data_IF_915153981009
#
_entry.id   IF_915153981009
#
_cell.length_a   1.000
_cell.length_b   1.000
_cell.length_c   1.000
_cell.angle_alpha   90.00
_cell.angle_beta   90.00
_cell.angle_gamma   90.00
#
_symmetry.space_group_name_H-M   'P 1'
#
loop_
_entity.id
_entity.type
_entity.pdbx_description
1 polymer ?
#
# COMPACT_ATOMS: atom_id res chain seq x y z
N UNK A 1 8.19 -48.51 32.56
CA UNK A 1 7.16 -46.81 32.71
C UNK A 1 7.50 -46.37 31.00
N UNK A 2 6.51 -46.21 30.20
CA UNK A 2 6.64 -45.12 29.06
C UNK A 2 6.28 -43.98 29.76
N UNK A 3 7.01 -43.08 30.18
CA UNK A 3 7.13 -41.38 29.69
C UNK A 3 6.75 -40.90 28.50
N UNK A 4 5.04 -40.56 28.59
CA UNK A 4 4.46 -39.91 27.80
C UNK A 4 4.93 -38.58 27.66
N UNK A 5 5.57 -38.50 27.07
CA UNK A 5 6.18 -37.16 26.15
C UNK A 5 4.18 -35.91 25.74
N UNK A 6 4.42 -35.41 26.72
CA UNK A 6 3.13 -34.02 26.09
C UNK A 6 3.67 -33.25 25.14
N UNK A 7 3.32 -33.44 24.03
CA UNK A 7 3.89 -32.27 22.76
C UNK A 7 3.41 -31.07 23.45
N UNK A 8 4.83 -30.07 23.77
CA UNK A 8 4.66 -28.71 24.06
C UNK A 8 4.12 -28.17 23.43
N UNK A 9 2.43 -27.60 23.43
CA UNK A 9 2.33 -26.69 22.14
C UNK A 9 3.12 -25.50 21.97
N UNK A 10 2.99 -25.34 20.66
CA UNK A 10 4.49 -24.63 20.21
C UNK A 10 3.82 -22.85 20.70
N UNK A 11 4.53 -22.16 21.61
CA UNK A 11 3.98 -21.12 21.49
C UNK A 11 4.40 -20.71 20.23
N UNK A 12 2.85 -20.13 19.65
CA UNK A 12 2.67 -19.07 18.05
C UNK A 12 2.73 -17.84 18.60
N UNK A 13 3.90 -17.32 18.22
CA UNK A 13 4.25 -15.78 18.48
C UNK A 13 3.35 -15.22 17.09
N UNK A 14 2.94 -13.88 17.12
CA UNK A 14 2.46 -12.92 16.18
C UNK A 14 2.83 -11.82 16.21
N UNK A 15 3.53 -11.34 15.15
CA UNK A 15 4.00 -10.24 14.49
C UNK A 15 2.68 -9.29 14.56
N UNK A 16 2.14 -8.03 14.88
CA UNK A 16 0.94 -7.36 14.34
C UNK A 16 1.64 -6.06 14.28
N UNK A 17 0.88 -5.32 13.03
CA UNK A 17 1.24 -4.28 12.81
C UNK A 17 0.23 -3.59 12.35
N UNK A 18 -0.04 -1.69 12.71
CA UNK A 18 -1.02 -1.32 12.28
C UNK A 18 -0.43 0.12 10.74
N UNK A 19 -1.23 0.20 9.98
CA UNK A 19 -0.91 0.87 9.17
C UNK A 19 -1.98 1.58 8.34
N UNK A 20 -0.99 2.65 7.53
CA UNK A 20 -2.15 3.14 6.85
C UNK A 20 -2.00 2.17 5.12
N UNK A 21 -2.98 1.67 4.59
CA UNK A 21 -2.45 0.76 3.92
C UNK A 21 -2.33 1.84 2.66
N UNK A 22 -1.21 1.86 1.91
CA UNK A 22 -1.04 2.87 0.97
C UNK A 22 -0.26 2.23 -0.30
N UNK A 23 -0.28 2.35 -1.57
CA UNK A 23 0.66 1.91 -2.64
C UNK A 23 1.16 2.80 -3.32
N UNK A 24 2.32 2.93 -3.75
CA UNK A 24 3.99 3.68 -4.00
C UNK A 24 3.47 3.35 -5.46
N UNK A 25 3.16 4.63 -6.26
CA UNK A 25 3.18 4.67 -7.37
C UNK A 25 3.95 4.99 -8.30
N UNK A 26 5.54 4.55 -8.61
CA UNK A 26 6.20 5.51 -9.67
C UNK A 26 5.64 5.34 -10.99
N UNK A 27 6.17 7.36 -11.45
CA UNK A 27 6.01 7.18 -12.73
C UNK A 27 7.05 8.70 -13.10
N UNK A 28 7.26 8.51 -14.52
CA UNK A 28 8.22 9.51 -14.54
C UNK A 28 6.96 10.34 -15.81
N UNK A 29 7.28 11.95 -15.27
CA UNK A 29 6.66 12.77 -15.60
C UNK A 29 7.06 13.92 -16.28
N UNK A 30 5.93 15.11 -17.06
CA UNK A 30 7.28 15.95 -17.98
C UNK A 30 7.00 17.37 -16.56
N UNK A 31 7.65 18.33 -17.05
CA UNK A 31 7.79 19.56 -15.73
C UNK A 31 6.02 20.02 -15.98
N UNK A 32 5.87 19.75 -17.46
CA UNK A 32 4.29 20.47 -17.78
C UNK A 32 3.12 20.04 -17.31
N UNK A 33 3.84 18.14 -17.04
CA UNK A 33 2.61 17.18 -16.03
C UNK A 33 2.71 18.14 -14.38
N UNK A 34 3.57 18.78 -14.15
CA UNK A 34 4.03 18.86 -12.62
C UNK A 34 2.90 20.07 -12.52
N UNK A 35 2.96 20.92 -13.71
CA UNK A 35 2.18 22.37 -13.41
C UNK A 35 0.74 21.99 -13.82
N UNK A 36 0.44 21.03 -14.59
CA UNK A 36 -0.78 21.06 -15.38
C UNK A 36 -1.44 20.23 -13.35
N UNK A 37 -0.57 19.38 -12.59
CA UNK A 37 -1.57 19.28 -11.31
C UNK A 37 -0.77 20.31 -10.19
N UNK A 38 -0.57 21.56 -10.35
CA UNK A 38 -0.12 22.46 -9.18
C UNK A 38 0.67 21.84 -8.33
N UNK A 39 1.52 20.72 -8.99
CA UNK A 39 2.49 20.34 -7.85
C UNK A 39 3.92 20.96 -7.58
N UNK A 40 4.58 20.80 -6.84
CA UNK A 40 5.72 21.22 -6.61
C UNK A 40 7.08 20.37 -7.04
N UNK A 41 8.26 20.56 -7.17
CA UNK A 41 9.26 19.73 -6.77
C UNK A 41 10.14 19.27 -5.59
N UNK A 42 10.06 18.48 -5.31
CA UNK A 42 10.69 17.96 -3.97
C UNK A 42 9.81 18.23 -2.82
N UNK A 43 8.80 18.23 -2.93
CA UNK A 43 7.35 18.98 -1.53
C UNK A 43 6.73 17.00 -1.92
N UNK A 44 6.47 16.94 -0.95
CA UNK A 44 5.13 15.77 -0.06
C UNK A 44 4.09 16.44 -0.42
N UNK A 45 3.17 16.20 -0.86
CA UNK A 45 1.83 17.04 -1.13
C UNK A 45 0.53 16.18 -0.77
N UNK A 46 -0.15 16.79 0.15
CA UNK A 46 -1.66 16.05 -0.10
C UNK A 46 -2.42 16.61 -0.79
N UNK A 47 -3.03 15.69 -1.79
CA UNK A 47 -4.38 16.33 -2.96
C UNK A 47 -5.60 15.98 -2.44
N UNK A 48 -6.94 16.04 -2.68
CA UNK A 48 -7.88 15.73 -2.40
C UNK A 48 -8.38 14.52 -3.62
N UNK A 49 -9.35 13.37 -2.96
CA UNK A 49 -9.56 12.42 -4.36
C UNK A 49 -9.51 12.72 -5.90
N UNK A 50 -10.55 13.62 -5.95
CA UNK A 50 -10.69 13.77 -7.36
C UNK A 50 -9.67 14.29 -8.12
N UNK A 51 -8.43 14.89 -7.48
CA UNK A 51 -7.42 15.28 -8.32
C UNK A 51 -6.36 14.07 -7.93
N UNK A 52 -6.58 13.13 -7.19
CA UNK A 52 -5.54 11.65 -7.26
C UNK A 52 -6.12 10.98 -8.41
N UNK A 53 -7.35 10.75 -8.60
CA UNK A 53 -7.79 9.92 -9.30
C UNK A 53 -7.73 10.55 -10.70
N UNK A 54 -7.93 12.17 -11.07
CA UNK A 54 -7.32 12.59 -12.27
C UNK A 54 -5.75 12.24 -12.94
N UNK A 55 -5.15 12.65 -11.61
CA UNK A 55 -3.83 12.22 -12.17
C UNK A 55 -3.25 11.07 -12.61
N UNK A 56 -4.14 10.08 -11.81
CA UNK A 56 -3.86 8.62 -11.70
C UNK A 56 -3.49 7.63 -13.43
N UNK A 57 -5.32 8.45 -13.34
CA UNK A 57 -5.65 7.90 -15.17
C UNK A 57 -5.17 8.74 -15.95
N UNK A 58 -4.28 9.77 -16.03
CA UNK A 58 -3.62 10.03 -16.63
C UNK A 58 -2.00 10.00 -16.91
N UNK A 59 -1.90 9.07 -15.63
CA UNK A 59 -0.59 8.56 -15.92
C UNK A 59 -0.78 7.14 -16.47
N UNK A 60 -1.55 6.16 -16.05
CA UNK A 60 -1.97 5.05 -16.86
C UNK A 60 -2.68 5.12 -18.45
N UNK A 61 -3.12 6.50 -18.52
CA UNK A 61 -3.76 6.58 -20.23
C UNK A 61 -2.32 7.09 -21.17
N UNK A 62 -1.44 7.72 -20.67
CA UNK A 62 -0.25 8.20 -21.09
C UNK A 62 0.79 7.02 -20.55
N UNK A 63 0.79 5.59 -20.16
CA UNK A 63 1.65 4.94 -19.70
C UNK A 63 2.87 5.38 -19.25
N UNK A 64 2.85 6.20 -18.43
CA UNK A 64 4.18 7.13 -17.79
C UNK A 64 4.43 6.02 -16.10
N UNK A 65 3.50 4.69 -15.76
CA UNK A 65 3.72 5.06 -14.60
C UNK A 65 4.90 3.21 -14.92
N UNK A 66 5.77 3.80 -14.02
CA UNK A 66 7.27 2.84 -13.95
C UNK A 66 7.26 1.55 -12.79
N UNK A 67 6.77 1.81 -12.60
CA UNK A 67 6.25 1.07 -11.29
C UNK A 67 4.73 0.82 -10.12
N UNK A 68 4.51 -0.16 -9.65
CA UNK A 68 3.36 0.19 -8.33
C UNK A 68 3.78 -1.17 -7.29
N UNK A 69 4.10 -0.58 -6.01
CA UNK A 69 3.86 -1.35 -4.88
C UNK A 69 3.42 -1.63 -3.58
N UNK A 70 2.85 -2.17 -3.01
CA UNK A 70 2.51 -1.99 -1.56
C UNK A 70 3.53 -1.55 -0.92
N UNK A 71 2.97 -0.24 -0.47
CA UNK A 71 4.01 0.54 0.16
C UNK A 71 3.08 0.77 1.82
N UNK A 72 3.46 1.78 2.63
CA UNK A 72 3.27 1.98 3.90
C UNK A 72 4.79 1.33 4.66
N UNK A 73 4.61 2.61 5.52
CA UNK A 73 6.09 2.38 6.72
C UNK A 73 6.01 0.62 7.19
N UNK A 74 5.22 0.70 7.85
CA UNK A 74 4.59 -0.63 8.64
C UNK A 74 3.80 -1.83 7.35
N UNK A 75 3.81 -1.76 6.91
CA UNK A 75 3.54 -2.67 5.75
C UNK A 75 4.30 -3.53 5.17
N UNK A 76 5.15 -2.33 5.46
CA UNK A 76 6.57 -2.52 4.10
C UNK A 76 7.70 -3.32 5.16
N UNK A 77 7.78 -3.13 6.78
CA UNK A 77 8.46 -3.48 7.86
C UNK A 77 7.63 -5.15 7.89
N UNK A 78 6.41 -5.39 8.48
CA UNK A 78 5.58 -6.55 7.91
C UNK A 78 6.14 -7.46 7.23
N UNK A 79 5.88 -7.05 5.43
CA UNK A 79 6.39 -8.09 4.55
C UNK A 79 7.83 -8.20 4.85
N UNK A 80 8.90 -7.51 4.87
CA UNK A 80 10.03 -8.05 5.13
C UNK A 80 10.65 -8.48 6.44
N UNK A 81 9.94 -8.69 7.53
CA UNK A 81 9.61 -9.82 8.64
C UNK A 81 9.63 -11.11 7.79
N UNK A 82 7.92 -11.26 7.21
CA UNK A 82 7.55 -12.30 6.62
C UNK A 82 8.40 -12.84 6.23
N UNK A 83 8.96 -12.54 5.33
CA UNK A 83 10.44 -12.73 3.89
C UNK A 83 11.56 -13.46 5.04
N UNK A 84 11.60 -12.35 5.60
CA UNK A 84 13.13 -12.80 6.62
C UNK A 84 13.13 -14.12 7.58
N UNK A 85 11.72 -14.39 8.05
CA UNK A 85 12.01 -14.96 9.37
C UNK A 85 10.93 -16.13 8.68
N UNK A 86 10.83 -16.34 6.88
CA UNK A 86 9.80 -17.41 7.04
C UNK A 86 8.42 -17.53 7.55
N UNK A 87 8.35 -16.56 8.21
CA UNK A 87 6.98 -16.93 9.32
C UNK A 87 5.61 -15.85 9.14
N UNK A 88 5.01 -15.72 9.55
CA UNK A 88 3.24 -15.11 9.89
C UNK A 88 3.43 -14.01 10.36
N UNK A 89 2.99 -12.54 9.76
CA UNK A 89 2.59 -11.50 10.52
C UNK A 89 1.50 -11.13 10.00
N UNK A 90 0.59 -10.00 11.16
CA UNK A 90 -0.74 -9.78 10.67
C UNK A 90 -0.98 -7.96 10.24
N UNK A 91 -1.46 -7.59 9.23
CA UNK A 91 -1.93 -6.17 9.22
C UNK A 91 -2.92 -5.67 9.66
N UNK A 92 -3.11 -5.02 10.47
CA UNK A 92 -4.25 -4.10 10.53
C UNK A 92 -4.34 -2.93 9.70
N UNK A 93 -5.31 -2.93 9.10
CA UNK A 93 -5.52 -1.52 8.63
C UNK A 93 -6.89 -1.25 7.77
N UNK A 94 -7.01 -0.57 6.52
CA UNK A 94 -7.96 -0.50 5.50
C UNK A 94 -8.10 -1.27 4.49
N UNK A 95 -8.77 -1.60 3.66
CA UNK A 95 -9.13 -2.21 2.39
C UNK A 95 -10.33 -1.66 2.15
N UNK A 96 -10.31 -1.49 0.46
CA UNK A 96 -11.55 -1.24 -0.54
C UNK A 96 -12.40 -2.44 -0.09
N UNK A 97 -13.48 -2.21 0.13
CA UNK A 97 -14.39 -3.41 0.18
C UNK A 97 -15.00 -4.19 -1.26
N UNK A 98 -14.76 -3.39 -2.17
CA UNK A 98 -15.05 -3.38 -3.67
C UNK A 98 -13.90 -3.20 -4.17
N UNK A 99 -13.23 -4.31 -4.82
CA UNK A 99 -12.00 -4.34 -4.93
C UNK A 99 -11.72 -4.54 -6.89
N UNK A 100 -11.79 -3.48 -7.87
CA UNK A 100 -11.44 -3.73 -9.24
C UNK A 100 -10.61 -4.37 -10.01
N UNK A 101 -10.25 -5.41 -10.70
CA UNK A 101 -9.20 -5.77 -10.91
C UNK A 101 -8.33 -4.35 -11.73
N UNK A 102 -6.85 -4.53 -11.49
CA UNK A 102 -5.92 -3.37 -12.13
C UNK A 102 -6.55 -2.41 -11.36
N UNK A 103 -6.94 -2.14 -10.24
CA UNK A 103 -7.47 -0.94 -9.17
C UNK A 103 -5.82 -0.91 -8.33
N UNK A 104 -5.57 -0.08 -7.81
CA UNK A 104 -4.76 0.37 -6.78
C UNK A 104 -4.68 -0.82 -5.55
N UNK A 105 -5.91 -1.24 -4.95
CA UNK A 105 -5.92 -2.07 -4.21
C UNK A 105 -5.91 -3.95 -4.51
N UNK A 106 -6.56 -3.96 -5.90
CA UNK A 106 -5.70 -5.31 -6.41
C UNK A 106 -4.38 -5.13 -6.27
N UNK A 107 -3.63 -3.96 -7.21
CA UNK A 107 -1.93 -4.10 -7.22
C UNK A 107 -1.35 -4.31 -5.38
N UNK A 108 -2.04 -3.71 -4.67
CA UNK A 108 -1.53 -4.21 -3.17
C UNK A 108 -1.81 -5.37 -2.79
N UNK A 109 -2.80 -5.92 -2.88
CA UNK A 109 -3.23 -7.35 -2.88
C UNK A 109 -1.69 -8.32 -2.98
N UNK A 110 -1.63 -8.00 -4.64
CA UNK A 110 -1.00 -8.90 -5.55
C UNK A 110 0.71 -9.06 -5.27
N UNK A 111 1.03 -7.91 -4.39
CA UNK A 111 2.26 -6.88 -3.93
C UNK A 111 2.90 -7.57 -2.84
N UNK A 112 1.65 -7.52 -2.03
CA UNK A 112 2.30 -8.14 -0.47
C UNK A 112 2.21 -9.98 -0.42
N UNK A 113 3.47 -9.66 0.64
CA UNK A 113 3.78 -11.28 0.45
C UNK A 113 2.23 -12.14 1.17
N UNK A 114 2.39 -13.12 0.63
CA UNK A 114 1.74 -14.36 0.73
C UNK A 114 1.73 -14.64 1.98
N UNK A 115 2.87 -14.56 3.24
CA UNK A 115 2.76 -15.03 4.49
C UNK A 115 2.18 -14.11 5.38
N UNK A 116 1.81 -12.72 4.72
CA UNK A 116 1.25 -11.61 5.28
C UNK A 116 -0.29 -11.93 5.50
N UNK A 117 -1.19 -12.37 7.24
CA UNK A 117 -2.20 -11.84 6.77
C UNK A 117 -2.82 -10.58 6.95
N UNK A 118 -4.05 -10.47 5.75
CA UNK A 118 -4.69 -9.58 5.21
C UNK A 118 -5.77 -9.57 5.81
N UNK A 119 -6.23 -10.40 6.54
CA UNK A 119 -8.35 -10.96 6.44
C UNK A 119 -7.99 -10.07 7.87
N UNK A 120 -7.54 -9.22 8.74
CA UNK A 120 -7.89 -8.56 9.62
C UNK A 120 -8.41 -6.66 9.30
N UNK A 121 -7.94 -6.39 7.77
CA UNK A 121 -8.07 -5.27 7.19
C UNK A 121 -9.41 -5.14 7.40
N UNK A 122 -9.81 -3.34 7.82
CA UNK A 122 -11.15 -3.33 7.51
C UNK A 122 -11.77 -3.11 6.77
N UNK A 123 -12.87 -3.26 6.27
CA UNK A 123 -13.39 -2.92 4.70
C UNK A 123 -13.82 -1.50 4.76
N UNK A 124 -13.69 -0.28 3.66
CA UNK A 124 -14.15 0.84 3.88
C UNK A 124 -14.92 1.34 2.29
N UNK A 125 -15.86 1.92 2.53
CA UNK A 125 -16.38 2.69 1.17
C UNK A 125 -15.36 3.58 0.77
N UNK A 126 -14.55 3.46 -0.12
CA UNK A 126 -13.80 4.32 -0.97
C UNK A 126 -12.58 3.30 -1.74
N UNK A 127 -11.08 4.39 -1.88
CA UNK A 127 -10.15 3.65 -2.37
C UNK A 127 -8.95 3.36 -1.23
N UNK A 128 -8.25 2.68 -1.15
CA UNK A 128 -7.29 2.99 -0.57
C UNK A 128 -5.96 4.27 -0.34
N UNK A 129 -5.52 4.58 0.18
CA UNK A 129 -4.38 5.27 -0.14
C UNK A 129 -3.46 5.41 -0.97
N UNK A 130 -3.19 6.34 -1.58
CA UNK A 130 -1.80 6.03 -3.28
C UNK A 130 -0.77 7.60 -2.43
N UNK A 131 0.37 6.98 -2.87
CA UNK A 131 1.62 7.79 -2.42
C UNK A 131 2.09 7.87 -4.22
N UNK A 132 2.29 8.78 -4.77
CA UNK A 132 2.77 8.85 -6.47
C UNK A 132 4.00 9.43 -6.50
N UNK A 133 5.04 8.65 -6.25
CA UNK A 133 6.33 9.25 -6.70
C UNK A 133 6.88 9.64 -8.04
N UNK A 134 6.79 11.07 -8.33
CA UNK A 134 7.18 11.18 -9.73
C UNK A 134 8.48 12.12 -10.14
N UNK A 135 8.80 10.98 -10.86
CA UNK A 135 10.56 11.56 -11.07
C UNK A 135 10.70 12.23 -12.40
N UNK A 136 10.80 13.66 -12.12
CA UNK A 136 12.20 14.43 -12.93
C UNK A 136 13.20 14.74 -11.98
N UNK A 137 12.80 15.46 -10.93
CA UNK A 137 14.06 15.70 -9.59
C UNK A 137 13.17 15.21 -8.00
N UNK A 138 12.33 14.03 -8.78
CA UNK A 138 11.18 13.45 -6.89
C UNK A 138 9.55 14.70 -6.60
N UNK A 139 8.82 14.19 -6.52
CA UNK A 139 7.51 14.87 -6.53
C UNK A 139 6.96 13.99 -5.66
N UNK A 140 6.47 13.84 -4.72
CA UNK A 140 5.53 12.92 -3.69
C UNK A 140 4.42 13.19 -3.50
N UNK A 141 3.05 12.90 -4.03
CA UNK A 141 2.15 12.97 -4.11
C UNK A 141 1.07 12.07 -2.99
N UNK A 142 0.87 12.14 -1.93
CA UNK A 142 -0.49 11.68 -1.29
C UNK A 142 -1.73 11.68 -0.97
N UNK A 143 -2.68 10.97 -1.19
CA UNK A 143 -3.94 10.60 -1.49
C UNK A 143 -4.50 10.08 -0.42
N UNK A 144 -5.01 10.35 0.23
CA UNK A 144 -5.92 9.82 1.35
C UNK A 144 -7.10 10.19 1.78
N UNK A 145 -8.05 8.75 1.06
CA UNK A 145 -9.29 8.86 0.93
C UNK A 145 -9.58 8.40 2.68
N UNK A 146 -9.84 8.91 3.54
CA UNK A 146 -9.86 8.60 5.02
C UNK A 146 -11.43 9.69 5.48
N UNK A 147 -12.78 8.78 4.65
CA UNK A 147 -13.82 9.53 5.25
C UNK A 147 -14.00 8.35 6.50
N UNK A 148 -13.54 8.99 7.75
CA UNK A 148 -13.67 8.98 9.11
C UNK A 148 -14.81 9.52 9.22
N UNK A 149 -16.15 8.05 9.45
CA UNK A 149 -17.55 8.68 9.76
C UNK A 149 -17.38 8.27 11.24
#
# INVERSE_FOLDING_TARGET
MVSKSHPSASKQTHVVGIDQTLVDIEAKVSDEFIAKFNLSKGHSLVIDDETAETLYNELKDQQLISNEYAGGTIGNTLHNYSVLADDKSILLGVMSADIKIGSYGFRYLCNTSSRMDLNHLQGVEGAIGAVLPLSQKMVSVLSQSVKAR
#
